data_IF_850415793880
#
_entry.id   IF_850415793880
#
_cell.length_a   1.000
_cell.length_b   1.000
_cell.length_c   1.000
_cell.angle_alpha   90.00
_cell.angle_beta   90.00
_cell.angle_gamma   90.00
#
_symmetry.space_group_name_H-M   'P 1'
#
loop_
_entity.id
_entity.type
_entity.pdbx_description
1 polymer ?
#
# COMPACT_ATOMS: atom_id res chain seq x y z
N UNK A 1 21.80 -5.94 -18.00
CA UNK A 1 20.56 -6.73 -17.70
C UNK A 1 19.48 -5.62 -18.11
N UNK A 2 18.54 -5.48 -19.16
CA UNK A 2 17.15 -4.52 -18.86
C UNK A 2 16.92 -4.13 -17.99
N UNK A 3 16.36 -2.76 -17.71
CA UNK A 3 16.12 -2.44 -16.21
C UNK A 3 14.87 -3.49 -15.48
N UNK A 4 15.00 -4.10 -15.04
CA UNK A 4 13.68 -5.29 -14.89
C UNK A 4 13.03 -4.10 -13.83
N UNK A 5 11.68 -3.89 -14.39
CA UNK A 5 10.24 -3.97 -13.78
C UNK A 5 10.06 -4.34 -12.52
N UNK A 6 9.82 -3.79 -11.51
CA UNK A 6 9.66 -4.10 -10.31
C UNK A 6 8.12 -3.66 -9.45
N UNK A 7 7.55 -4.40 -9.32
CA UNK A 7 5.89 -4.19 -8.39
C UNK A 7 6.28 -4.64 -7.54
N UNK A 8 5.42 -4.30 -6.36
CA UNK A 8 5.51 -3.93 -5.03
C UNK A 8 4.10 -4.54 -4.94
N UNK A 9 3.39 -5.46 -4.46
CA UNK A 9 1.81 -5.67 -3.91
C UNK A 9 1.84 -5.72 -2.59
N UNK A 10 1.38 -5.30 -2.29
CA UNK A 10 0.60 -5.00 -0.49
C UNK A 10 -0.70 -5.67 -0.87
N UNK A 11 -1.07 -6.87 -0.05
CA UNK A 11 -2.38 -7.26 0.48
C UNK A 11 -2.95 -6.40 0.93
N UNK A 12 -4.41 -7.39 1.78
CA UNK A 12 -5.51 -6.31 2.30
C UNK A 12 -4.79 -4.91 3.17
N UNK A 13 -5.26 -3.97 3.33
CA UNK A 13 -5.25 -3.03 4.27
C UNK A 13 -6.48 -3.18 5.30
N UNK A 14 -6.17 -3.92 6.61
CA UNK A 14 -7.37 -3.45 7.05
C UNK A 14 -7.45 -2.57 8.31
N UNK A 15 -8.45 -1.39 8.20
CA UNK A 15 -8.62 -1.25 9.57
C UNK A 15 -7.24 0.67 9.55
N UNK A 16 -8.16 0.91 10.55
CA UNK A 16 -6.85 2.16 10.91
C UNK A 16 -5.50 1.25 11.30
N UNK A 17 -5.38 0.58 11.68
CA UNK A 17 -3.97 -0.42 11.73
C UNK A 17 -3.22 -0.66 10.34
N UNK A 18 -4.16 -1.26 9.64
CA UNK A 18 -3.53 -1.15 8.67
C UNK A 18 -3.11 -0.48 7.87
N UNK A 19 -3.65 0.54 7.67
CA UNK A 19 -3.20 2.19 6.94
C UNK A 19 -1.90 2.68 7.77
N UNK A 20 -2.04 2.55 9.45
CA UNK A 20 -0.82 3.44 9.75
C UNK A 20 0.02 2.46 9.24
N UNK A 21 -0.02 1.11 9.42
CA UNK A 21 1.47 0.44 8.76
C UNK A 21 2.32 1.23 7.61
N UNK A 22 1.17 0.64 6.50
CA UNK A 22 1.12 1.05 5.57
C UNK A 22 1.91 2.42 5.54
N UNK A 23 1.44 3.80 6.02
CA UNK A 23 2.25 4.97 6.59
C UNK A 23 3.27 4.72 6.67
N UNK A 24 3.51 4.40 7.28
CA UNK A 24 4.92 3.89 8.40
C UNK A 24 6.30 2.73 7.55
N UNK A 25 5.73 2.08 7.04
CA UNK A 25 6.70 0.83 6.57
C UNK A 25 6.84 1.34 5.17
N UNK A 26 5.26 1.55 4.38
CA UNK A 26 5.65 1.53 2.41
C UNK A 26 6.66 2.28 1.69
N UNK A 27 6.97 3.57 2.34
CA UNK A 27 8.49 4.08 1.80
C UNK A 27 9.33 3.61 2.15
N UNK A 28 9.25 2.78 3.13
CA UNK A 28 10.46 2.18 3.46
C UNK A 28 11.36 0.76 2.39
N UNK A 29 10.09 0.14 2.80
CA UNK A 29 10.25 -1.04 1.29
C UNK A 29 10.03 -0.60 -0.43
N UNK A 30 9.40 0.64 -0.76
CA UNK A 30 9.44 1.20 -1.93
C UNK A 30 11.02 1.63 -2.41
N UNK A 31 11.56 2.08 -1.44
CA UNK A 31 12.99 2.40 -1.07
C UNK A 31 13.95 1.31 -1.91
N UNK A 32 13.90 0.07 -0.34
CA UNK A 32 14.56 -0.84 -0.01
C UNK A 32 14.42 -2.10 -1.58
N UNK A 33 13.49 -2.21 -2.04
CA UNK A 33 13.03 -3.06 -3.13
C UNK A 33 13.00 -2.49 -4.69
N UNK A 34 13.70 -0.80 -4.82
CA UNK A 34 13.59 -0.30 -5.77
C UNK A 34 12.26 -0.54 -6.51
N UNK A 35 11.09 -0.32 -6.13
CA UNK A 35 9.44 -0.52 -6.78
C UNK A 35 9.26 0.32 -7.54
N UNK A 36 9.13 0.14 -8.88
CA UNK A 36 8.81 0.83 -9.76
C UNK A 36 7.34 1.22 -9.67
N UNK A 37 6.15 0.02 -9.55
CA UNK A 37 4.67 0.32 -8.83
C UNK A 37 4.86 -0.11 -8.16
N UNK A 38 3.34 0.25 -7.38
CA UNK A 38 2.87 -0.69 -5.71
C UNK A 38 1.71 -0.71 -5.86
N UNK A 39 1.30 -1.57 -5.67
CA UNK A 39 -0.93 -1.44 -5.51
C UNK A 39 -0.54 -2.32 -4.30
N UNK A 40 -1.95 -1.73 -4.19
CA UNK A 40 -2.44 -2.23 -2.91
C UNK A 40 -4.12 -2.95 -2.62
N UNK A 41 -4.50 -3.61 -2.22
CA UNK A 41 -5.78 -4.12 -2.02
C UNK A 41 -6.42 -2.80 -0.48
N UNK A 42 -6.94 -2.30 -0.83
CA UNK A 42 -8.00 -1.46 0.31
C UNK A 42 -9.25 -1.84 0.73
N UNK A 43 -9.75 -3.34 0.12
CA UNK A 43 -11.20 -3.58 0.11
C UNK A 43 -11.65 -3.59 1.62
N UNK A 44 -10.58 -3.39 2.77
CA UNK A 44 -11.11 -3.47 3.97
C UNK A 44 -10.52 -2.26 5.00
N UNK A 45 -10.24 -1.23 3.80
CA UNK A 45 -9.17 0.09 4.67
C UNK A 45 -10.07 0.64 5.67
N UNK A 46 -11.83 0.90 4.68
CA UNK A 46 -12.74 1.45 6.04
C UNK A 46 -13.08 0.81 7.10
N UNK A 47 -12.89 0.44 8.13
CA UNK A 47 -13.23 0.43 9.43
C UNK A 47 -12.99 -1.32 9.05
N UNK A 48 -12.61 -2.21 8.24
CA UNK A 48 -12.54 -3.84 8.16
C UNK A 48 -13.43 -3.73 7.12
N UNK A 49 -14.01 -3.37 6.27
CA UNK A 49 -15.22 -3.00 5.04
C UNK A 49 -14.90 -2.01 4.14
N UNK A 50 -14.62 -2.09 2.80
CA UNK A 50 -14.70 -0.86 2.01
C UNK A 50 -13.84 -0.28 2.12
N UNK A 51 -13.86 1.28 1.29
CA UNK A 51 -12.73 2.38 1.37
C UNK A 51 -13.78 3.16 0.28
N UNK A 52 -13.09 4.51 1.09
CA UNK A 52 -14.07 5.80 0.84
C UNK A 52 -12.81 6.51 -0.11
N UNK A 53 -13.15 7.41 -0.57
CA UNK A 53 -11.96 8.62 -1.60
C UNK A 53 -11.36 9.19 -0.05
N UNK A 54 -12.16 9.76 0.68
CA UNK A 54 -11.00 10.20 1.70
C UNK A 54 -9.94 9.47 2.67
N UNK A 55 -10.26 7.72 2.82
CA UNK A 55 -9.19 6.85 3.09
C UNK A 55 -8.21 6.87 1.72
N UNK A 56 -8.61 6.97 0.35
CA UNK A 56 -7.97 6.55 -0.72
C UNK A 56 -6.88 8.16 -0.51
N UNK A 57 -7.44 9.20 -0.14
CA UNK A 57 -6.12 10.28 -0.48
C UNK A 57 -5.02 10.33 0.81
N UNK A 58 -5.36 9.59 1.64
CA UNK A 58 -4.38 9.30 3.04
C UNK A 58 -3.58 8.27 2.76
N UNK A 59 -3.56 7.61 2.08
CA UNK A 59 -2.38 6.08 1.40
C UNK A 59 -1.83 6.26 0.14
#
# INVERSE_FOLDING_TARGET
MPDDFRILFVADVVGQPGREAVKAILPGLKRELEADVTILNGENAAGGFGLTAKLVSEL
#
